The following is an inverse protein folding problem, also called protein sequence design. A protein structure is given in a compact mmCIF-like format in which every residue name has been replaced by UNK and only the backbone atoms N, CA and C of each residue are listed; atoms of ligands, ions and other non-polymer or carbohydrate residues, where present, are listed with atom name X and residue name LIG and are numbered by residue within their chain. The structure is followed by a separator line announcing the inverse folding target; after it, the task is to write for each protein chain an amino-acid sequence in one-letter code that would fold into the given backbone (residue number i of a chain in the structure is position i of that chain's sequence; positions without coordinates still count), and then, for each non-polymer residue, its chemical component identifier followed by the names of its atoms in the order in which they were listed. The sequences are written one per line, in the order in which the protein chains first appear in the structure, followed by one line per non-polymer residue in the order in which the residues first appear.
data_IF_451632946607
#
_entry.id   IF_451632946607
#
_cell.length_a   1.000
_cell.length_b   1.000
_cell.length_c   1.000
_cell.angle_alpha   90.00
_cell.angle_beta   90.00
_cell.angle_gamma   90.00
#
_symmetry.space_group_name_H-M   'P 1'
#
loop_
_entity.id
_entity.type
_entity.pdbx_description
1 polymer ?
#
# COMPACT_ATOMS: atom_id res chain seq x y z
N UNK A 1 49.32 -23.71 -75.33
CA UNK A 1 49.91 -22.54 -75.17
C UNK A 1 48.12 -21.58 -75.51
N UNK A 2 47.56 -21.08 -74.23
CA UNK A 2 45.77 -20.84 -74.51
C UNK A 2 45.91 -19.54 -74.94
N UNK A 3 45.33 -18.96 -76.28
CA UNK A 3 45.69 -17.68 -76.85
C UNK A 3 44.91 -16.36 -76.03
N UNK A 4 45.76 -15.47 -75.95
CA UNK A 4 44.89 -14.17 -75.46
C UNK A 4 43.65 -13.76 -75.66
N UNK A 5 43.37 -14.51 -76.72
CA UNK A 5 41.49 -14.16 -76.91
C UNK A 5 40.88 -14.65 -75.86
N UNK A 6 41.06 -15.64 -75.79
CA UNK A 6 40.18 -16.93 -74.93
C UNK A 6 40.12 -16.03 -73.24
N UNK A 7 41.28 -15.49 -72.82
CA UNK A 7 41.30 -15.56 -71.46
C UNK A 7 40.34 -13.57 -71.35
N UNK A 8 40.79 -13.24 -72.54
CA UNK A 8 39.33 -11.74 -72.53
C UNK A 8 38.08 -12.59 -72.77
N UNK A 9 37.98 -12.96 -73.52
CA UNK A 9 36.27 -13.53 -73.56
C UNK A 9 35.44 -14.18 -72.13
N UNK A 10 36.58 -15.21 -71.57
CA UNK A 10 36.49 -15.55 -70.38
C UNK A 10 36.05 -14.74 -69.44
N UNK A 11 37.10 -13.68 -69.30
CA UNK A 11 37.27 -12.30 -68.18
C UNK A 11 35.91 -11.20 -68.22
N UNK A 12 35.56 -11.75 -69.51
CA UNK A 12 34.14 -10.83 -70.02
C UNK A 12 32.73 -11.44 -69.51
N UNK A 13 32.74 -12.86 -69.86
CA UNK A 13 31.81 -13.68 -69.37
C UNK A 13 31.71 -13.74 -67.55
N UNK A 14 32.70 -13.75 -67.07
CA UNK A 14 32.69 -13.16 -65.35
C UNK A 14 32.71 -12.09 -65.02
N UNK A 15 32.88 -10.82 -65.76
CA UNK A 15 32.23 -9.65 -65.38
C UNK A 15 31.26 -9.34 -65.76
N UNK A 16 30.00 -10.22 -66.80
CA UNK A 16 28.79 -9.54 -66.98
C UNK A 16 27.90 -10.43 -66.31
N UNK A 17 28.60 -11.75 -65.86
CA UNK A 17 27.33 -12.82 -64.96
C UNK A 17 27.65 -11.73 -63.54
N UNK A 18 29.04 -11.72 -63.06
CA UNK A 18 28.72 -10.79 -61.70
C UNK A 18 28.03 -9.60 -62.02
N UNK A 19 27.97 -8.94 -62.57
CA UNK A 19 27.22 -7.91 -63.47
C UNK A 19 26.10 -8.10 -63.12
N UNK A 20 25.39 -9.48 -63.15
CA UNK A 20 23.89 -9.52 -63.12
C UNK A 20 23.49 -9.60 -61.97
N UNK A 21 24.07 -10.57 -60.94
CA UNK A 21 24.21 -10.76 -59.75
C UNK A 21 23.92 -9.98 -58.87
N UNK A 22 24.54 -8.87 -58.83
CA UNK A 22 24.96 -7.44 -58.14
C UNK A 22 23.39 -6.86 -57.84
N UNK A 23 22.18 -6.36 -58.44
CA UNK A 23 21.24 -6.20 -58.01
C UNK A 23 20.73 -7.23 -57.04
N UNK A 24 20.91 -8.28 -57.23
CA UNK A 24 19.97 -9.43 -56.51
C UNK A 24 20.38 -9.48 -55.29
N UNK A 25 21.61 -9.50 -54.95
CA UNK A 25 22.35 -9.51 -53.66
C UNK A 25 22.36 -8.05 -53.14
N UNK A 26 22.11 -6.77 -53.64
CA UNK A 26 22.03 -5.60 -52.94
C UNK A 26 20.39 -5.60 -52.42
N UNK A 27 19.85 -6.14 -53.14
CA UNK A 27 17.79 -6.29 -52.86
C UNK A 27 17.92 -7.34 -51.52
N UNK A 28 18.77 -8.65 -51.73
CA UNK A 28 18.49 -9.45 -51.02
C UNK A 28 19.17 -9.02 -49.19
N UNK A 29 20.33 -8.20 -49.33
CA UNK A 29 20.99 -7.81 -47.85
C UNK A 29 20.02 -6.80 -47.60
N UNK A 30 19.10 -6.02 -48.28
CA UNK A 30 18.35 -5.00 -47.91
C UNK A 30 17.28 -4.95 -47.15
N UNK A 31 16.52 -6.40 -47.71
CA UNK A 31 16.07 -7.21 -47.06
C UNK A 31 16.10 -7.68 -45.42
N UNK A 32 17.43 -8.18 -45.76
CA UNK A 32 17.85 -9.20 -43.88
C UNK A 32 17.93 -7.46 -43.08
N UNK A 33 18.14 -6.54 -43.88
CA UNK A 33 18.32 -5.30 -43.08
C UNK A 33 16.90 -5.02 -42.49
N UNK A 34 15.71 -4.71 -43.34
CA UNK A 34 14.36 -4.63 -42.78
C UNK A 34 13.92 -5.59 -42.06
N UNK A 35 14.45 -6.94 -41.86
CA UNK A 35 13.53 -7.87 -41.36
C UNK A 35 14.68 -7.81 -40.01
N UNK A 36 15.40 -7.43 -39.60
CA UNK A 36 16.28 -7.15 -38.51
C UNK A 36 15.62 -5.67 -38.18
N UNK A 37 15.26 -4.87 -38.80
CA UNK A 37 14.68 -3.40 -38.03
C UNK A 37 13.50 -3.91 -37.98
N UNK A 38 12.97 -4.52 -38.49
CA UNK A 38 11.44 -4.90 -38.23
C UNK A 38 11.20 -5.88 -36.54
N UNK A 39 12.47 -6.97 -36.39
CA UNK A 39 12.41 -7.57 -35.41
C UNK A 39 12.68 -6.66 -33.92
N UNK A 40 13.50 -5.53 -34.28
CA UNK A 40 13.97 -4.93 -33.14
C UNK A 40 12.52 -4.11 -32.85
N UNK A 41 12.25 -3.20 -34.15
CA UNK A 41 11.07 -2.69 -33.47
C UNK A 41 9.64 -2.96 -32.94
N UNK A 42 9.92 -4.68 -33.08
CA UNK A 42 8.49 -5.84 -32.96
C UNK A 42 9.12 -6.03 -31.69
N UNK A 43 10.31 -5.98 -30.89
CA UNK A 43 10.94 -6.05 -29.82
C UNK A 43 10.54 -5.11 -28.86
N UNK A 44 11.08 -3.70 -29.53
CA UNK A 44 10.42 -2.59 -28.52
C UNK A 44 9.27 -2.02 -28.46
N UNK A 45 8.30 -2.66 -29.20
CA UNK A 45 6.77 -2.38 -29.14
C UNK A 45 6.42 -3.23 -28.24
N UNK A 46 6.85 -4.63 -28.06
CA UNK A 46 6.62 -5.79 -26.76
C UNK A 46 7.00 -5.68 -25.68
N UNK A 47 7.93 -4.74 -25.51
CA UNK A 47 8.71 -3.97 -24.57
C UNK A 47 7.78 -3.08 -23.56
N UNK A 48 7.66 -1.87 -24.73
CA UNK A 48 6.97 -0.84 -23.81
C UNK A 48 5.61 -1.32 -24.27
N UNK A 49 4.53 -2.36 -24.38
CA UNK A 49 3.45 -2.78 -23.79
C UNK A 49 3.55 -3.51 -22.79
N UNK A 50 4.41 -4.34 -22.10
CA UNK A 50 4.83 -5.26 -21.18
C UNK A 50 4.90 -3.92 -20.21
N UNK A 51 5.60 -2.99 -20.23
CA UNK A 51 5.93 -1.71 -19.36
C UNK A 51 5.06 -0.90 -19.23
N UNK A 52 3.98 -0.54 -20.14
CA UNK A 52 2.67 -0.48 -20.37
C UNK A 52 1.72 -1.19 -19.14
N UNK A 53 1.67 -2.26 -19.49
CA UNK A 53 0.53 -2.91 -18.17
C UNK A 53 1.21 -3.35 -16.96
N UNK A 54 2.52 -3.21 -16.84
CA UNK A 54 3.16 -3.21 -15.14
C UNK A 54 2.92 -1.83 -14.71
N UNK A 55 3.23 -1.05 -15.13
CA UNK A 55 2.39 0.25 -14.96
C UNK A 55 1.03 0.63 -14.45
N UNK A 56 0.27 0.35 -15.68
CA UNK A 56 -1.38 0.52 -15.00
C UNK A 56 -1.92 -0.50 -13.88
N UNK A 57 -1.05 -1.58 -13.76
CA UNK A 57 -1.36 -2.59 -12.57
C UNK A 57 -0.85 -2.10 -11.55
N UNK A 58 0.11 -0.87 -11.49
CA UNK A 58 0.93 -0.85 -10.46
C UNK A 58 -0.21 0.64 -9.89
N UNK A 59 -0.49 1.34 -10.92
CA UNK A 59 -1.37 2.55 -10.68
C UNK A 59 -2.82 1.73 -10.13
N UNK A 60 -3.48 1.25 -10.48
CA UNK A 60 -4.72 0.82 -9.92
C UNK A 60 -4.85 -0.06 -8.58
N UNK A 61 -3.48 -0.62 -7.98
CA UNK A 61 -3.14 -1.02 -6.56
C UNK A 61 -3.13 0.06 -6.22
N UNK A 62 -2.71 1.50 -6.47
CA UNK A 62 -1.77 2.54 -5.91
C UNK A 62 -3.82 3.16 -5.63
N UNK A 63 -4.20 3.37 -6.30
CA UNK A 63 -5.33 4.21 -6.37
C UNK A 63 -6.48 3.58 -5.59
N UNK A 64 -6.46 2.02 -5.28
CA UNK A 64 -7.33 1.00 -4.55
C UNK A 64 -6.59 1.79 -3.42
N UNK A 65 -5.69 2.02 -2.86
CA UNK A 65 -4.81 2.03 -1.57
C UNK A 65 -5.34 3.60 -1.03
N UNK A 66 -5.21 4.19 -1.91
CA UNK A 66 -5.35 6.14 -1.90
C UNK A 66 -6.79 5.75 -1.63
N UNK A 67 -7.76 5.31 -2.26
CA UNK A 67 -8.95 5.43 -2.16
C UNK A 67 -9.27 4.83 -0.30
N UNK A 68 -8.71 3.37 -0.04
CA UNK A 68 -8.94 2.73 0.99
C UNK A 68 -8.50 3.67 2.50
N UNK A 69 -7.30 4.21 1.85
CA UNK A 69 -7.41 5.46 3.32
C UNK A 69 -7.03 6.64 3.06
N UNK A 70 -8.21 6.79 2.10
CA UNK A 70 -8.19 8.96 1.73
C UNK A 70 -8.80 9.68 3.40
N UNK A 71 -9.63 8.70 3.97
CA UNK A 71 -10.18 9.17 5.30
C UNK A 71 -9.22 8.97 6.72
N UNK A 72 -8.18 8.68 6.46
CA UNK A 72 -7.10 8.43 7.83
C UNK A 72 -6.93 9.68 8.34
N UNK A 73 -6.84 10.65 7.65
CA UNK A 73 -6.26 12.10 8.54
C UNK A 73 -7.50 12.98 9.36
N UNK A 74 -8.91 12.66 8.32
CA UNK A 74 -9.99 12.85 9.02
C UNK A 74 -10.80 11.49 10.66
N UNK A 75 -10.20 10.57 10.01
CA UNK A 75 -10.53 9.50 10.97
C UNK A 75 -10.11 9.65 12.35
N UNK A 76 -8.44 10.06 12.09
CA UNK A 76 -7.24 10.65 13.41
C UNK A 76 -7.69 12.09 14.35
N UNK A 77 -8.33 12.57 13.38
CA UNK A 77 -9.01 13.91 14.14
C UNK A 77 -10.64 13.62 14.95
N UNK A 78 -11.03 12.77 14.23
CA UNK A 78 -12.31 12.12 14.99
C UNK A 78 -11.86 11.30 16.33
N UNK A 79 -10.84 10.87 16.58
CA UNK A 79 -10.86 10.16 17.54
C UNK A 79 -10.19 11.18 18.63
N UNK A 80 -10.08 12.05 18.59
CA UNK A 80 -9.98 13.34 19.46
C UNK A 80 -11.36 13.85 19.97
N UNK A 81 -12.58 13.60 19.43
CA UNK A 81 -13.62 13.66 19.43
C UNK A 81 -14.01 12.97 20.49
N UNK A 82 -14.13 11.60 20.18
CA UNK A 82 -14.11 10.29 20.77
C UNK A 82 -13.84 10.54 22.23
N UNK A 83 -12.69 11.07 22.35
CA UNK A 83 -11.69 10.48 23.64
C UNK A 83 -12.87 12.06 24.23
N UNK A 84 -12.60 13.23 23.66
CA UNK A 84 -13.04 14.10 24.88
C UNK A 84 -15.01 13.52 25.02
N UNK A 85 -15.23 13.07 24.33
CA UNK A 85 -17.30 12.79 25.35
C UNK A 85 -16.89 11.78 26.05
N UNK A 86 -15.81 10.75 25.91
CA UNK A 86 -15.50 9.60 26.84
C UNK A 86 -15.13 10.32 28.32
N UNK A 87 -13.89 10.99 27.83
CA UNK A 87 -13.41 11.98 29.51
C UNK A 87 -14.58 12.47 29.95
N UNK A 88 -15.59 12.93 28.99
CA UNK A 88 -16.56 13.72 29.71
C UNK A 88 -17.51 13.18 30.20
N UNK A 89 -17.73 11.99 29.78
CA UNK A 89 -18.89 10.89 30.90
C UNK A 89 -18.39 10.12 32.21
N UNK A 90 -16.81 10.21 31.61
CA UNK A 90 -15.61 9.26 32.79
C UNK A 90 -15.68 10.50 34.25
N UNK A 91 -16.08 11.36 34.01
CA UNK A 91 -15.49 12.57 35.07
C UNK A 91 -17.36 13.41 35.97
N UNK A 92 -18.30 12.70 35.30
CA UNK A 92 -19.93 12.39 35.74
C UNK A 92 -19.50 12.49 37.01
N UNK A 93 -19.85 13.14 37.93
CA UNK A 93 -20.47 12.45 39.42
C UNK A 93 -21.15 11.59 39.62
N UNK A 94 -21.10 10.87 40.50
CA UNK A 94 -22.05 9.67 40.83
C UNK A 94 -23.72 10.57 41.16
N UNK A 95 -23.50 11.34 42.04
CA UNK A 95 -24.88 12.05 42.39
C UNK A 95 -25.51 12.58 41.06
N UNK A 96 -24.64 13.15 40.15
CA UNK A 96 -25.12 13.48 38.73
C UNK A 96 -25.96 12.48 38.15
N UNK A 97 -25.51 11.10 37.68
CA UNK A 97 -26.32 9.82 37.43
C UNK A 97 -27.29 9.73 38.34
N UNK A 98 -27.47 9.68 39.71
CA UNK A 98 -28.76 9.26 40.04
C UNK A 98 -29.66 10.52 40.32
N UNK A 99 -29.63 11.82 39.41
CA UNK A 99 -30.75 12.76 39.55
C UNK A 99 -31.52 12.31 37.94
N UNK A 100 -32.74 12.28 37.64
CA UNK A 100 -33.49 11.96 36.61
C UNK A 100 -33.27 12.82 35.67
N UNK A 101 -33.03 13.81 35.95
CA UNK A 101 -32.78 15.04 34.86
C UNK A 101 -31.50 15.10 33.98
N UNK A 102 -30.94 14.91 35.03
CA UNK A 102 -29.25 14.91 34.30
C UNK A 102 -29.04 13.68 33.76
N UNK A 103 -29.49 12.78 34.07
CA UNK A 103 -29.54 11.33 33.94
C UNK A 103 -29.94 10.84 32.66
N UNK A 104 -30.94 11.10 32.06
CA UNK A 104 -31.42 11.56 30.69
C UNK A 104 -30.44 12.11 30.17
N UNK A 105 -29.36 12.85 30.33
CA UNK A 105 -28.90 13.75 29.66
C UNK A 105 -27.61 13.54 29.33
N UNK A 106 -27.28 12.22 30.31
CA UNK A 106 -25.96 11.53 30.30
C UNK A 106 -26.44 10.34 28.99
N UNK A 107 -27.52 9.92 29.50
CA UNK A 107 -27.69 8.52 28.32
C UNK A 107 -27.60 9.54 27.23
N UNK A 108 -28.01 10.40 26.37
CA UNK A 108 -27.74 10.92 25.38
C UNK A 108 -26.75 11.11 24.83
N UNK A 109 -25.68 11.23 25.63
CA UNK A 109 -24.33 11.43 25.18
C UNK A 109 -23.92 10.11 25.10
N UNK A 110 -23.94 9.36 25.87
CA UNK A 110 -23.87 7.63 26.02
C UNK A 110 -23.91 7.00 24.87
N UNK A 111 -25.20 7.18 24.48
CA UNK A 111 -26.08 7.26 22.99
C UNK A 111 -24.99 7.69 21.80
N UNK A 112 -24.51 8.78 22.25
CA UNK A 112 -23.81 9.46 20.63
C UNK A 112 -22.75 9.13 20.90
N UNK A 113 -21.91 8.48 21.67
CA UNK A 113 -20.49 7.72 21.65
C UNK A 113 -21.06 6.35 20.98
N UNK A 114 -21.90 5.53 21.57
CA UNK A 114 -22.18 4.13 21.10
C UNK A 114 -22.62 4.48 18.95
N UNK A 115 -23.12 5.39 19.02
CA UNK A 115 -23.46 5.74 17.61
C UNK A 115 -22.08 6.29 16.70
N UNK A 116 -21.16 6.86 17.50
CA UNK A 116 -19.70 6.97 16.34
C UNK A 116 -18.92 5.87 16.80
N UNK A 117 -18.92 5.14 17.97
CA UNK A 117 -18.18 4.02 17.86
C UNK A 117 -18.81 3.03 16.37
N UNK A 118 -19.93 2.78 16.39
CA UNK A 118 -20.56 2.07 14.92
C UNK A 118 -20.40 2.63 14.14
N UNK A 119 -20.36 4.09 13.77
CA UNK A 119 -19.92 4.93 12.71
C UNK A 119 -18.13 4.27 12.15
N UNK A 120 -17.48 4.49 13.31
CA UNK A 120 -16.16 3.90 13.23
C UNK A 120 -16.03 2.48 12.48
N UNK A 121 -16.52 1.38 12.89
CA UNK A 121 -17.07 0.04 12.96
C UNK A 121 -17.39 -0.33 11.18
N UNK A 122 -18.28 0.50 10.64
CA UNK A 122 -19.14 0.74 9.79
C UNK A 122 -17.89 0.96 8.57
N UNK A 123 -16.94 2.16 9.05
CA UNK A 123 -15.84 2.45 8.24
C UNK A 123 -14.33 2.09 8.59
N UNK A 124 -14.81 0.98 8.70
CA UNK A 124 -13.72 -0.25 9.32
C UNK A 124 -12.41 0.24 10.06
N UNK A 125 -12.94 1.20 10.89
CA UNK A 125 -11.85 2.15 12.39
C UNK A 125 -12.76 1.14 13.26
N UNK A 126 -11.07 0.15 13.97
CA UNK A 126 -11.59 -0.39 15.53
C UNK A 126 -10.70 -0.17 16.53
N UNK A 127 -10.89 -0.60 17.70
CA UNK A 127 -10.54 -0.54 18.62
C UNK A 127 -8.78 -1.21 18.93
N UNK A 128 -8.12 -1.22 19.50
CA UNK A 128 -7.44 -2.28 20.19
C UNK A 128 -8.05 -2.43 21.10
N UNK A 129 -7.67 -3.85 21.93
CA UNK A 129 -7.46 -4.05 22.67
C UNK A 129 -6.56 -4.54 23.43
N UNK A 130 -6.44 -3.70 24.42
CA UNK A 130 -4.65 -3.55 25.18
C UNK A 130 -4.68 -4.36 26.09
N UNK A 131 -5.79 -4.07 27.27
CA UNK A 131 -5.89 -4.79 28.92
C UNK A 131 -5.64 -6.36 29.02
N UNK A 132 -4.81 -6.71 29.70
CA UNK A 132 -4.73 -8.31 29.74
C UNK A 132 -4.11 -8.66 28.29
N UNK A 133 -3.13 -7.94 27.17
CA UNK A 133 -2.39 -8.56 26.16
C UNK A 133 -1.06 -8.29 26.62
N UNK A 134 0.02 -8.88 26.30
CA UNK A 134 1.15 -8.69 25.85
C UNK A 134 1.58 -7.28 25.21
N UNK A 135 2.30 -6.54 25.86
CA UNK A 135 2.66 -5.54 24.71
C UNK A 135 3.59 -5.81 23.83
N UNK A 136 2.53 -5.22 22.70
CA UNK A 136 3.13 -5.01 21.29
C UNK A 136 3.58 -3.54 20.60
N UNK A 137 4.99 -3.94 20.29
CA UNK A 137 5.12 -2.56 20.26
C UNK A 137 4.72 -1.43 18.71
N UNK A 138 3.97 -2.57 17.52
CA UNK A 138 3.41 -1.86 16.65
C UNK A 138 1.83 -1.42 16.94
N UNK A 139 1.60 -2.19 17.85
CA UNK A 139 0.11 -1.27 18.28
C UNK A 139 0.00 -0.37 19.71
N UNK A 140 0.97 -0.86 20.40
CA UNK A 140 0.97 -0.15 21.88
C UNK A 140 2.36 0.48 21.90
N UNK A 141 1.85 1.57 22.77
CA UNK A 141 3.13 2.44 23.30
C UNK A 141 3.22 2.83 25.03
N UNK A 142 3.86 2.03 25.33
CA UNK A 142 4.30 1.94 26.85
C UNK A 142 4.30 3.42 27.62
N UNK A 143 3.66 3.89 28.23
CA UNK A 143 4.08 4.99 29.00
C UNK A 143 4.96 4.73 30.64
N UNK A 144 4.04 4.16 31.33
CA UNK A 144 4.29 3.52 32.77
C UNK A 144 4.80 2.20 32.96
N UNK A 145 5.84 1.95 33.71
CA UNK A 145 5.86 0.29 34.06
C UNK A 145 5.47 0.31 35.77
N UNK A 146 4.03 -0.54 36.22
CA UNK A 146 3.71 -0.43 37.40
C UNK A 146 4.34 -1.64 38.15
N UNK A 147 4.99 -1.51 39.06
CA UNK A 147 4.71 -2.92 39.97
C UNK A 147 3.89 -3.41 40.89
N UNK A 148 2.92 -4.71 39.76
CA UNK A 148 1.97 -5.62 40.29
C UNK A 148 2.66 -7.30 40.44
N UNK A 149 2.17 -7.61 41.55
CA UNK A 149 1.91 -8.82 41.86
C UNK A 149 0.74 -9.74 40.88
N UNK A 150 -0.28 -9.00 40.16
CA UNK A 150 -1.19 -9.40 39.72
C UNK A 150 -1.16 -10.19 37.99
N UNK A 151 0.00 -9.17 37.76
CA UNK A 151 0.08 -9.76 36.07
C UNK A 151 1.55 -10.32 35.66
N UNK A 152 1.84 -11.31 34.72
CA UNK A 152 3.05 -10.81 34.30
C UNK A 152 3.74 -10.05 33.58
N UNK A 153 5.18 -10.07 33.84
CA UNK A 153 5.83 -9.04 33.39
C UNK A 153 5.73 -8.76 31.88
N UNK A 154 5.73 -7.43 31.59
CA UNK A 154 5.38 -7.25 29.67
C UNK A 154 3.71 -7.44 29.17
N UNK A 155 3.18 -7.92 30.88
CA UNK A 155 1.31 -7.37 30.41
C UNK A 155 0.19 -6.33 30.62
N UNK A 156 0.38 -5.36 29.38
CA UNK A 156 -0.65 -4.13 29.68
C UNK A 156 -1.68 -4.57 30.88
N UNK A 157 -1.33 -3.91 32.10
CA UNK A 157 -2.61 -3.76 33.27
C UNK A 157 -3.38 -2.80 33.13
N UNK A 158 -2.99 -1.46 31.93
CA UNK A 158 -4.27 -0.60 31.69
C UNK A 158 -3.83 0.28 30.72
N UNK A 159 -5.20 0.89 29.82
CA UNK A 159 -5.58 1.89 29.07
C UNK A 159 -5.52 3.11 29.33
N UNK A 160 -4.82 3.90 28.97
CA UNK A 160 -4.69 5.30 29.36
C UNK A 160 -5.16 5.81 28.28
N UNK A 161 -4.90 5.84 26.98
CA UNK A 161 -5.44 6.07 26.16
C UNK A 161 -6.04 5.04 24.67
N UNK A 162 -6.82 4.87 24.35
CA UNK A 162 -7.65 3.75 23.63
C UNK A 162 -6.91 4.22 22.16
N UNK A 163 -6.48 2.97 21.80
CA UNK A 163 -5.68 2.82 20.32
C UNK A 163 -6.59 2.44 19.56
N UNK A 164 -6.32 2.52 18.12
CA UNK A 164 -7.22 2.69 16.93
C UNK A 164 -6.14 1.63 15.62
N UNK A 165 -7.28 1.05 14.70
CA UNK A 165 -6.72 0.60 13.57
C UNK A 165 -7.68 1.07 12.84
N UNK A 166 -7.18 1.30 11.25
CA UNK A 166 -7.89 1.86 9.87
C UNK A 166 -7.89 0.56 9.45
N UNK A 167 -8.95 -0.89 9.21
CA UNK A 167 -8.38 -1.80 8.31
C UNK A 167 -7.17 -2.87 8.67
N UNK A 168 -6.28 -2.71 8.30
CA UNK A 168 -4.73 -3.44 8.76
C UNK A 168 -3.72 -2.35 8.84
N UNK A 169 -4.22 -0.62 8.69
CA UNK A 169 -2.80 0.55 9.53
C UNK A 169 -3.32 0.89 10.19
N UNK A 170 -2.26 1.27 11.63
CA UNK A 170 -2.38 1.88 12.81
C UNK A 170 -2.52 3.19 12.80
N UNK A 171 -3.94 3.70 13.13
CA UNK A 171 -4.37 5.17 13.31
C UNK A 171 -3.64 5.92 14.14
N UNK A 172 -3.70 4.91 15.44
CA UNK A 172 -3.27 5.48 16.66
C UNK A 172 -2.88 4.41 17.70
N UNK A 173 -1.48 4.13 18.34
CA UNK A 173 -1.40 3.11 19.04
C UNK A 173 -2.28 3.59 20.35
N UNK A 174 -2.33 2.35 21.41
CA UNK A 174 -2.91 2.06 22.24
C UNK A 174 -1.65 2.98 23.55
N UNK A 175 -2.24 3.95 24.56
CA UNK A 175 -1.02 4.43 25.75
C UNK A 175 -1.87 3.75 26.30
N UNK A 176 -0.55 2.89 26.88
CA UNK A 176 -0.79 1.68 28.21
C UNK A 176 0.17 1.91 29.32
N UNK A 177 -0.62 1.30 30.08
CA UNK A 177 0.84 0.93 31.65
C UNK A 177 0.83 -0.55 31.77
N UNK A 178 2.31 -0.91 31.55
CA UNK A 178 2.60 -2.52 31.79
C UNK A 178 3.02 -2.70 32.90
N UNK A 179 2.75 -4.33 33.55
CA UNK A 179 3.32 -4.57 34.57
C UNK A 179 5.08 -5.15 34.47
N UNK A 180 5.15 -4.24 35.30
CA UNK A 180 6.78 -4.69 35.97
C UNK A 180 6.90 -5.81 36.65
N UNK A 181 8.43 -6.71 36.84
CA UNK A 181 8.55 -7.66 38.07
C UNK A 181 8.59 -6.68 39.58
N UNK A 182 7.99 -7.22 40.48
CA UNK A 182 8.34 -6.52 42.13
C UNK A 182 9.77 -7.02 42.40
#
# INVERSE_FOLDING_TARGET
MMDKKDLHDEADEIREETAADAPELAEHDRLAELERLLEEANGKALYAHAETQNVRRRLEAEKQQAAAYASTGFARDMLAVRDHLDRALSHVPQAARADEQQKSFIDGIESTLRELDAVFARNGITRIEAVGQPLDPHKHQAMIELATGEAEPGTIVEEMQSGYMLKDRLLRPALVAVAKAG
#
